data_IF_132427455705
#
_entry.id   IF_132427455705
#
_cell.length_a   1.000
_cell.length_b   1.000
_cell.length_c   1.000
_cell.angle_alpha   90.00
_cell.angle_beta   90.00
_cell.angle_gamma   90.00
#
_symmetry.space_group_name_H-M   'P 1'
#
loop_
_entity.id
_entity.type
_entity.pdbx_description
1 polymer ?
#
# COMPACT_ATOMS: atom_id res chain seq x y z
N UNK A 1 41.52 46.61 9.38
CA UNK A 1 39.70 46.76 10.03
C UNK A 1 38.63 46.66 9.44
N UNK A 2 38.19 45.45 8.55
CA UNK A 2 36.91 45.47 8.09
C UNK A 2 35.91 46.04 9.18
N UNK A 3 34.94 46.79 9.03
CA UNK A 3 34.57 47.97 9.99
C UNK A 3 33.85 46.83 10.69
N UNK A 4 33.81 46.89 12.60
CA UNK A 4 32.64 46.43 13.25
C UNK A 4 31.34 47.00 12.78
N UNK A 5 31.13 48.51 12.16
CA UNK A 5 29.89 48.84 12.21
C UNK A 5 29.09 48.00 10.71
N UNK A 6 30.54 47.25 10.15
CA UNK A 6 29.65 46.81 8.60
C UNK A 6 29.22 45.86 9.18
N UNK A 7 29.86 45.19 9.91
CA UNK A 7 28.97 43.63 10.54
C UNK A 7 27.93 43.80 11.27
N UNK A 8 27.81 45.11 11.72
CA UNK A 8 26.73 45.59 12.70
C UNK A 8 25.21 45.59 11.86
N UNK A 9 25.88 46.40 10.80
CA UNK A 9 24.82 46.36 9.23
C UNK A 9 24.45 45.55 9.14
N UNK A 10 25.39 44.86 8.46
CA UNK A 10 24.93 43.03 7.90
C UNK A 10 23.83 42.28 8.55
N UNK A 11 24.64 42.29 9.88
CA UNK A 11 23.51 41.43 10.67
C UNK A 11 22.36 42.00 11.17
N UNK A 12 22.16 43.86 11.37
CA UNK A 12 20.51 44.40 10.97
C UNK A 12 19.96 43.91 10.21
N UNK A 13 20.76 44.09 8.67
CA UNK A 13 19.86 43.52 7.79
C UNK A 13 19.06 41.87 7.72
N UNK A 14 20.55 41.11 8.12
CA UNK A 14 19.96 39.67 8.12
C UNK A 14 18.75 39.74 8.94
N UNK A 15 18.65 40.71 10.44
CA UNK A 15 17.51 40.29 11.23
C UNK A 15 16.28 41.00 10.72
N UNK A 16 16.36 42.06 9.76
CA UNK A 16 15.27 42.38 8.88
C UNK A 16 14.52 41.44 8.06
N UNK A 17 15.72 40.99 7.32
CA UNK A 17 15.16 39.64 6.67
C UNK A 17 14.42 38.35 7.29
N UNK A 18 15.38 37.74 8.87
CA UNK A 18 14.50 36.82 9.18
C UNK A 18 13.59 37.67 10.34
N UNK A 19 12.87 38.67 10.05
CA UNK A 19 11.67 39.53 10.98
C UNK A 19 10.67 38.97 9.64
N UNK A 20 10.68 39.54 8.39
CA UNK A 20 9.99 39.94 7.42
C UNK A 20 9.43 38.26 6.54
N UNK A 21 10.77 37.77 6.36
CA UNK A 21 10.81 36.49 5.70
C UNK A 21 10.36 35.23 6.18
N UNK A 22 10.82 35.42 7.87
CA UNK A 22 10.17 34.03 8.30
C UNK A 22 8.70 33.51 8.46
N UNK A 23 7.54 34.39 8.16
CA UNK A 23 5.98 34.31 8.43
C UNK A 23 5.42 34.12 7.24
N UNK A 24 5.99 34.87 6.08
CA UNK A 24 6.08 34.30 4.79
C UNK A 24 6.71 33.03 3.96
N UNK A 25 7.74 32.88 4.58
CA UNK A 25 8.34 31.75 4.05
C UNK A 25 7.26 30.44 4.66
N UNK A 26 7.36 30.53 6.10
CA UNK A 26 6.24 28.97 6.87
C UNK A 26 5.12 29.40 6.29
N UNK A 27 4.15 30.63 5.71
CA UNK A 27 3.32 30.82 5.22
C UNK A 27 3.18 29.88 3.59
N UNK A 28 4.30 29.68 2.89
CA UNK A 28 4.33 29.66 1.59
C UNK A 28 5.11 27.66 2.39
N UNK A 29 5.28 27.96 2.86
CA UNK A 29 5.50 26.33 3.15
C UNK A 29 4.48 24.86 3.77
N UNK A 30 3.39 25.67 4.42
CA UNK A 30 1.94 25.58 4.54
C UNK A 30 1.24 25.07 3.59
N UNK A 31 1.53 26.10 2.23
CA UNK A 31 0.35 25.94 1.37
C UNK A 31 1.10 24.94 0.80
N UNK A 32 2.71 24.46 0.61
CA UNK A 32 3.32 23.14 -0.27
C UNK A 32 3.11 22.30 0.23
N UNK A 33 2.72 22.17 1.84
CA UNK A 33 2.46 20.95 2.80
C UNK A 33 1.41 20.50 2.27
N UNK A 34 -0.07 21.61 2.69
CA UNK A 34 -1.04 21.14 2.36
C UNK A 34 -0.85 20.56 1.14
N UNK A 35 -0.83 20.87 -0.21
CA UNK A 35 -1.29 20.62 -1.62
C UNK A 35 -0.59 19.28 -1.74
N UNK A 36 0.72 18.93 -1.32
CA UNK A 36 1.03 17.43 -0.91
C UNK A 36 0.59 16.82 -0.20
N UNK A 37 -0.16 16.78 0.92
CA UNK A 37 -1.12 16.49 1.47
C UNK A 37 -2.35 15.79 1.06
N UNK A 38 -2.85 16.83 -0.06
CA UNK A 38 -3.92 16.55 -0.51
C UNK A 38 -3.54 15.58 -1.77
N UNK A 39 -2.45 15.91 -2.16
CA UNK A 39 -2.20 14.92 -3.35
C UNK A 39 -1.90 12.98 -2.89
N UNK A 40 -2.19 13.02 -1.54
CA UNK A 40 -1.61 12.07 -1.13
C UNK A 40 -3.33 11.38 -0.64
N UNK A 41 -3.81 12.29 -0.67
CA UNK A 41 -5.23 11.72 0.10
C UNK A 41 -5.81 11.42 -1.06
N UNK A 42 -5.94 12.13 -2.12
CA UNK A 42 -6.96 12.24 -3.61
C UNK A 42 -6.38 11.16 -4.69
N UNK A 43 -5.08 10.32 -4.34
CA UNK A 43 -4.87 9.49 -4.95
C UNK A 43 -4.93 8.41 -4.81
N UNK A 44 -5.12 7.38 -3.44
CA UNK A 44 -5.99 5.89 -3.34
C UNK A 44 -6.31 5.33 -2.20
N UNK A 45 -7.41 5.00 -1.75
CA UNK A 45 -7.11 3.81 -0.33
C UNK A 45 -6.28 3.08 -0.45
N UNK A 46 -5.26 3.06 -0.05
CA UNK A 46 -4.06 2.31 -0.19
C UNK A 46 -4.27 0.35 0.72
N UNK A 47 -5.45 0.68 1.71
CA UNK A 47 -5.69 -0.47 2.65
C UNK A 47 -6.68 -1.04 1.67
N UNK A 48 -7.88 -0.56 0.86
CA UNK A 48 -8.99 -0.90 -0.30
C UNK A 48 -8.35 -1.38 -1.20
N UNK A 49 -6.72 -1.09 -1.65
CA UNK A 49 -6.29 -1.51 -2.74
C UNK A 49 -5.39 -2.72 -2.49
N UNK A 50 -4.87 -2.78 -1.38
CA UNK A 50 -4.20 -4.55 -0.90
C UNK A 50 -5.43 -5.01 -0.81
N UNK A 51 -6.64 -4.69 -0.43
CA UNK A 51 -7.89 -5.34 -0.13
C UNK A 51 -8.63 -6.50 -1.41
N UNK A 52 -8.43 -5.40 -2.36
CA UNK A 52 -9.17 -5.91 -3.59
C UNK A 52 -8.21 -6.69 -4.33
N UNK A 53 -6.72 -6.46 -4.51
CA UNK A 53 -5.56 -6.98 -4.36
C UNK A 53 -5.52 -8.27 -4.07
N UNK A 54 -6.37 -8.72 -3.49
CA UNK A 54 -5.67 -9.91 -2.43
C UNK A 54 -7.64 -10.51 -2.32
N UNK A 55 -8.28 -10.12 -2.66
CA UNK A 55 -9.96 -10.98 -3.00
C UNK A 55 -10.45 -11.37 -4.47
N UNK A 56 -10.24 -12.33 -4.50
CA UNK A 56 -10.81 -12.74 -5.80
C UNK A 56 -12.27 -13.18 -5.43
N UNK A 57 -13.44 -12.84 -6.30
CA UNK A 57 -15.29 -12.52 -6.68
C UNK A 57 -14.89 -14.00 -7.95
N UNK A 58 -15.71 -14.85 -7.42
CA UNK A 58 -16.13 -16.29 -8.45
C UNK A 58 -16.98 -15.69 -9.32
N UNK A 59 -17.84 -14.77 -8.89
CA UNK A 59 -18.67 -14.31 -10.17
C UNK A 59 -18.18 -13.70 -11.13
N UNK A 60 -17.29 -12.57 -10.91
CA UNK A 60 -16.41 -11.57 -12.15
C UNK A 60 -15.60 -12.54 -12.16
N UNK A 61 -14.83 -13.77 -12.19
CA UNK A 61 -14.07 -15.08 -12.98
C UNK A 61 -15.17 -15.67 -13.61
N UNK A 62 -15.80 -15.79 -13.20
CA UNK A 62 -17.44 -16.39 -14.59
C UNK A 62 -17.96 -15.21 -15.57
N UNK A 63 -17.90 -14.39 -15.41
CA UNK A 63 -18.20 -13.34 -16.15
C UNK A 63 -16.40 -12.85 -17.38
N UNK A 64 -15.37 -13.59 -16.82
CA UNK A 64 -14.46 -13.48 -17.31
C UNK A 64 -14.10 -14.97 -18.32
N UNK A 65 -15.36 -15.70 -18.06
CA UNK A 65 -15.00 -16.97 -19.23
C UNK A 65 -14.30 -18.10 -18.62
N UNK A 66 -13.69 -17.85 -17.05
CA UNK A 66 -12.54 -19.04 -17.14
C UNK A 66 -11.72 -19.38 -17.64
N UNK A 67 -11.19 -17.71 -18.38
CA UNK A 67 -10.22 -17.87 -19.36
C UNK A 67 -8.76 -18.32 -18.67
N UNK A 68 -7.86 -19.07 -19.14
CA UNK A 68 -6.91 -19.74 -18.91
C UNK A 68 -5.76 -19.34 -17.91
N UNK A 69 -5.34 -17.62 -18.12
CA UNK A 69 -4.64 -17.13 -17.84
C UNK A 69 -4.33 -17.35 -16.41
N UNK A 70 -4.89 -18.20 -15.60
CA UNK A 70 -4.82 -18.36 -13.95
C UNK A 70 -4.00 -19.09 -13.78
N UNK A 71 -3.35 -20.32 -14.70
CA UNK A 71 -2.00 -21.07 -14.59
C UNK A 71 -0.98 -20.39 -15.35
N UNK A 72 -0.13 -20.12 -14.99
CA UNK A 72 1.52 -19.97 -15.63
C UNK A 72 1.86 -21.08 -14.96
N UNK A 73 2.10 -22.63 -15.94
CA UNK A 73 2.87 -23.98 -15.77
C UNK A 73 4.55 -23.53 -15.66
N UNK A 74 5.06 -23.08 -14.73
CA UNK A 74 6.45 -22.77 -14.82
C UNK A 74 7.37 -24.50 -14.79
N UNK A 75 7.79 -24.42 -16.05
CA UNK A 75 8.93 -25.66 -15.97
C UNK A 75 10.15 -25.34 -15.56
N UNK A 76 10.58 -25.62 -14.17
CA UNK A 76 11.41 -25.29 -13.66
C UNK A 76 12.48 -26.73 -14.35
N UNK A 77 13.65 -25.65 -15.33
CA UNK A 77 14.27 -27.03 -15.87
C UNK A 77 15.55 -26.64 -15.04
N UNK A 78 15.62 -28.14 -13.91
CA UNK A 78 16.65 -28.62 -13.33
C UNK A 78 18.02 -28.48 -14.20
N UNK A 79 19.27 -28.89 -13.52
CA UNK A 79 20.07 -29.12 -14.19
C UNK A 79 20.64 -30.19 -15.00
N UNK A 80 21.15 -30.56 -15.95
CA UNK A 80 21.09 -31.82 -16.36
C UNK A 80 21.22 -32.83 -15.50
N UNK A 81 20.14 -33.92 -15.52
CA UNK A 81 20.17 -35.13 -14.90
C UNK A 81 18.89 -35.15 -13.64
N UNK A 82 18.49 -34.06 -13.23
CA UNK A 82 17.39 -34.20 -12.66
C UNK A 82 15.88 -34.15 -13.00
N UNK A 83 14.75 -34.58 -12.33
CA UNK A 83 13.49 -34.82 -13.30
C UNK A 83 12.74 -33.11 -13.24
N UNK A 84 12.90 -32.71 -14.16
CA UNK A 84 11.87 -31.23 -14.40
C UNK A 84 10.48 -31.54 -13.21
N UNK A 85 10.28 -30.92 -12.31
CA UNK A 85 9.40 -30.53 -11.57
C UNK A 85 9.04 -29.25 -11.90
N UNK A 86 6.87 -29.79 -12.29
CA UNK A 86 6.35 -28.47 -12.50
C UNK A 86 5.80 -28.13 -11.64
N UNK A 87 6.55 -26.41 -11.00
CA UNK A 87 5.74 -25.72 -10.45
C UNK A 87 4.16 -25.00 -10.79
N UNK A 88 3.58 -25.56 -9.71
CA UNK A 88 2.43 -24.86 -9.67
C UNK A 88 2.08 -23.55 -9.21
N UNK A 89 2.33 -22.36 -9.89
CA UNK A 89 2.23 -20.71 -9.76
C UNK A 89 0.85 -20.53 -9.72
N UNK A 90 -0.06 -20.70 -8.53
CA UNK A 90 -1.42 -20.11 -8.32
C UNK A 90 -1.37 -18.37 -8.37
N UNK A 91 -1.07 -17.60 -9.28
CA UNK A 91 -1.43 -16.21 -9.32
C UNK A 91 -3.02 -16.17 -9.51
N UNK A 92 -3.46 -16.37 -8.46
CA UNK A 92 -5.10 -15.91 -8.74
C UNK A 92 -5.50 -14.37 -9.27
N UNK A 93 -5.80 -14.24 -10.88
CA UNK A 93 -6.30 -12.84 -10.57
C UNK A 93 -7.04 -12.45 -9.74
N UNK A 94 -7.22 -10.43 -9.45
CA UNK A 94 -8.40 -10.33 -8.52
C UNK A 94 -8.87 -9.46 -9.59
N UNK A 95 -10.07 -9.17 -9.89
CA UNK A 95 -10.84 -8.99 -10.72
C UNK A 95 -12.00 -7.71 -9.64
N UNK A 96 -11.85 -7.09 -8.65
CA UNK A 96 -11.65 -5.70 -8.49
C UNK A 96 -10.88 -4.80 -8.97
N UNK A 97 -11.20 -4.08 -10.26
CA UNK A 97 -10.41 -3.10 -10.41
C UNK A 97 -10.20 -2.06 -9.37
N UNK A 98 -8.79 -1.42 -9.68
CA UNK A 98 -8.80 -0.05 -9.13
C UNK A 98 -9.82 0.81 -9.34
N UNK A 99 -10.06 1.52 -7.68
CA UNK A 99 -10.80 2.22 -7.17
C UNK A 99 -12.29 1.67 -7.56
N UNK A 100 -12.64 0.11 -7.43
CA UNK A 100 -14.12 -0.79 -6.96
C UNK A 100 -13.90 -0.44 -5.73
N UNK A 101 -15.09 0.34 -5.50
CA UNK A 101 -15.75 0.48 -4.15
C UNK A 101 -16.61 -0.64 -3.57
N UNK A 102 -16.94 -1.98 -4.73
CA UNK A 102 -18.20 -2.50 -3.82
C UNK A 102 -17.47 -3.87 -3.12
N UNK A 103 -16.13 -3.47 -3.10
CA UNK A 103 -15.80 -4.31 -1.23
C UNK A 103 -16.32 -3.80 -0.09
N UNK A 104 -16.29 -2.89 -0.21
CA UNK A 104 -17.04 -2.07 1.13
C UNK A 104 -18.05 -2.43 2.02
N UNK A 105 -18.69 -2.92 1.07
CA UNK A 105 -20.38 -4.02 1.15
C UNK A 105 -20.33 -5.57 0.60
N UNK A 106 -19.02 -5.84 0.94
CA UNK A 106 -18.90 -7.56 0.42
C UNK A 106 -19.54 -8.11 2.15
N UNK A 107 -20.22 -9.22 1.64
CA UNK A 107 -20.38 -9.97 2.70
C UNK A 107 -18.95 -11.24 2.25
N UNK A 108 -17.82 -11.31 3.09
CA UNK A 108 -17.30 -12.23 2.62
C UNK A 108 -17.47 -13.72 3.24
N UNK A 109 -18.99 -13.89 3.97
CA UNK A 109 -19.18 -15.39 3.94
C UNK A 109 -20.70 -15.58 3.31
N UNK A 110 -20.62 -14.95 2.15
CA UNK A 110 -21.52 -14.78 1.30
C UNK A 110 -21.04 -16.86 0.53
N UNK A 111 -21.88 -17.67 0.22
CA UNK A 111 -21.62 -18.88 0.03
C UNK A 111 -22.52 -19.25 -1.42
N UNK A 112 -21.30 -19.92 -2.43
CA UNK A 112 -22.48 -20.03 -4.03
C UNK A 112 -23.46 -21.24 -3.86
N UNK A 113 -24.07 -20.80 -4.48
CA UNK A 113 -25.19 -21.49 -4.82
C UNK A 113 -24.86 -22.70 -5.72
N UNK A 114 -24.15 -24.01 -4.61
CA UNK A 114 -23.15 -25.18 -5.52
C UNK A 114 -24.10 -26.08 -4.53
N UNK A 115 -24.96 -27.14 -4.73
CA UNK A 115 -25.68 -28.25 -5.01
C UNK A 115 -27.06 -28.73 -5.49
N UNK A 116 -27.50 -29.79 -5.71
CA UNK A 116 -28.68 -30.21 -5.81
C UNK A 116 -29.34 -30.16 -5.26
N UNK A 117 -29.49 -30.04 -4.09
CA UNK A 117 -30.23 -29.70 -2.91
C UNK A 117 -30.42 -28.10 -1.66
N UNK A 118 -29.61 -27.44 -2.41
CA UNK A 118 -29.74 -26.16 -2.03
C UNK A 118 -30.95 -25.48 -1.93
N UNK A 119 -31.53 -25.79 -0.99
CA UNK A 119 -33.19 -24.69 -0.47
C UNK A 119 -33.11 -23.24 -0.57
N UNK A 120 -31.84 -22.89 -0.93
CA UNK A 120 -31.63 -21.20 -0.50
C UNK A 120 -31.04 -20.69 -1.66
N UNK A 121 -32.12 -20.19 -2.51
CA UNK A 121 -32.54 -19.43 -3.66
C UNK A 121 -31.54 -19.51 -4.64
N UNK A 122 -32.20 -20.21 -6.13
CA UNK A 122 -32.73 -19.50 -7.01
C UNK A 122 -32.32 -18.43 -7.43
N UNK A 123 -32.25 -17.34 -6.94
CA UNK A 123 -32.14 -16.01 -7.27
C UNK A 123 -30.94 -15.34 -7.56
N UNK A 124 -29.90 -16.17 -7.39
CA UNK A 124 -28.38 -15.75 -7.55
C UNK A 124 -27.79 -16.82 -8.50
N UNK A 125 -28.07 -18.00 -8.48
CA UNK A 125 -27.50 -19.33 -9.38
C UNK A 125 -28.12 -19.06 -10.76
N UNK A 126 -28.59 -17.73 -11.04
CA UNK A 126 -28.96 -17.61 -12.95
C UNK A 126 -27.46 -16.70 -13.08
N UNK A 127 -26.99 -16.14 -12.45
CA UNK A 127 -25.66 -15.81 -12.29
C UNK A 127 -24.30 -16.24 -12.94
N UNK A 128 -24.13 -17.98 -13.21
CA UNK A 128 -23.23 -18.32 -13.24
C UNK A 128 -23.65 -18.91 -14.62
N UNK A 129 -22.57 -19.43 -15.92
CA UNK A 129 -22.57 -20.05 -16.84
C UNK A 129 -23.19 -21.49 -16.22
N UNK A 130 -23.90 -22.24 -17.86
CA UNK A 130 -24.03 -23.68 -17.32
C UNK A 130 -22.51 -24.53 -17.01
N UNK A 131 -21.62 -24.08 -17.85
CA UNK A 131 -20.33 -24.85 -17.53
C UNK A 131 -19.62 -24.22 -16.38
N UNK A 132 -19.66 -23.46 -15.80
CA UNK A 132 -19.35 -23.19 -14.28
C UNK A 132 -20.06 -23.63 -13.18
N UNK A 133 -21.40 -23.73 -13.42
CA UNK A 133 -22.03 -24.68 -12.07
C UNK A 133 -21.42 -25.69 -12.63
N UNK A 134 -20.87 -26.29 -13.99
CA UNK A 134 -20.84 -27.99 -13.38
C UNK A 134 -19.30 -27.81 -12.83
N UNK A 135 -18.45 -27.38 -13.62
CA UNK A 135 -17.31 -26.80 -12.62
C UNK A 135 -17.15 -27.01 -10.84
N UNK A 136 -17.83 -26.29 -10.73
CA UNK A 136 -18.02 -25.70 -9.44
C UNK A 136 -18.80 -27.23 -8.49
N UNK A 137 -18.94 -28.33 -9.15
CA UNK A 137 -19.77 -29.41 -7.88
C UNK A 137 -18.41 -29.89 -7.65
N UNK A 138 -17.18 -29.84 -8.45
CA UNK A 138 -16.14 -30.64 -7.95
C UNK A 138 -15.01 -29.73 -7.02
N UNK A 139 -14.36 -30.89 -6.04
CA UNK A 139 -13.30 -29.82 -5.43
C UNK A 139 -12.04 -30.84 -5.41
N UNK A 140 -10.46 -30.63 -6.00
CA UNK A 140 -9.58 -31.16 -5.65
C UNK A 140 -9.47 -31.43 -4.55
N UNK A 141 -8.60 -32.72 -4.67
CA UNK A 141 -8.26 -33.05 -3.20
C UNK A 141 -7.05 -34.14 -3.15
N UNK A 142 -5.78 -34.29 -2.19
CA UNK A 142 -4.83 -34.93 -2.87
C UNK A 142 -4.54 -36.75 -2.11
N UNK A 143 -4.35 -37.87 -2.96
CA UNK A 143 -4.24 -38.46 -2.45
C UNK A 143 -3.03 -38.80 -3.17
N UNK A 144 -2.13 -39.30 -2.17
CA UNK A 144 -0.64 -39.58 -1.80
C UNK A 144 0.40 -38.87 -3.26
N UNK A 145 0.13 -37.46 -3.26
CA UNK A 145 0.67 -36.32 -3.78
C UNK A 145 0.16 -36.28 -5.44
N UNK A 146 -0.46 -37.19 -5.83
CA UNK A 146 -1.69 -36.93 -7.10
C UNK A 146 -2.68 -36.29 -6.41
N UNK A 147 -3.21 -35.33 -7.51
CA UNK A 147 -4.37 -34.45 -7.62
C UNK A 147 -5.42 -35.06 -7.88
N UNK A 148 -6.62 -35.22 -7.44
CA UNK A 148 -7.97 -35.88 -7.78
C UNK A 148 -8.56 -35.75 -7.30
N UNK A 149 -9.80 -35.37 -8.32
CA UNK A 149 -11.45 -34.50 -8.56
C UNK A 149 -12.43 -35.59 -7.56
N UNK A 150 -12.84 -34.79 -6.64
CA UNK A 150 -14.23 -35.36 -5.62
C UNK A 150 -15.08 -34.72 -6.30
N UNK A 151 -16.18 -35.25 -6.17
CA UNK A 151 -18.10 -34.61 -6.37
C UNK A 151 -17.82 -33.85 -4.95
N UNK A 152 -18.43 -32.49 -4.37
CA UNK A 152 -18.48 -31.97 -3.32
C UNK A 152 -19.60 -32.78 -2.62
N UNK A 153 -19.25 -33.10 -1.02
CA UNK A 153 -20.02 -34.18 -0.58
C UNK A 153 -21.22 -33.78 -0.20
N UNK A 154 -22.94 -33.96 -0.47
CA UNK A 154 -23.90 -33.49 -0.23
C UNK A 154 -24.67 -34.35 1.54
N UNK A 155 -24.89 -34.10 2.02
CA UNK A 155 -25.21 -34.07 3.48
C UNK A 155 -26.06 -33.68 3.89
N UNK A 156 -27.29 -34.89 3.42
CA UNK A 156 -28.56 -34.78 3.76
C UNK A 156 -29.10 -34.23 5.32
N UNK A 157 -28.03 -34.93 6.19
CA UNK A 157 -28.12 -34.08 8.13
C UNK A 157 -27.47 -32.75 8.55
N UNK A 158 -26.52 -32.49 7.25
CA UNK A 158 -25.41 -31.21 7.75
C UNK A 158 -25.58 -30.65 6.91
N UNK A 159 -24.19 -29.48 7.32
CA UNK A 159 -24.27 -27.92 5.87
C UNK A 159 -23.78 -28.88 4.80
N UNK A 160 -24.37 -28.35 3.71
CA UNK A 160 -23.71 -29.35 2.68
C UNK A 160 -21.79 -28.39 2.27
N UNK A 161 -21.10 -29.21 1.91
CA UNK A 161 -19.85 -28.61 1.59
C UNK A 161 -20.34 -27.33 0.16
N UNK A 162 -19.94 -26.25 0.23
CA UNK A 162 -20.06 -25.55 -0.51
C UNK A 162 -19.17 -24.46 -0.82
N UNK A 163 -18.58 -23.83 -1.57
CA UNK A 163 -17.29 -22.79 -2.17
C UNK A 163 -18.05 -21.34 -1.27
N UNK A 164 -17.14 -20.42 -0.75
CA UNK A 164 -17.60 -19.47 -0.87
C UNK A 164 -17.24 -18.27 -1.87
N UNK A 165 -17.86 -17.76 -1.95
CA UNK A 165 -18.31 -16.47 -3.10
C UNK A 165 -16.75 -16.21 -3.60
N UNK A 166 -15.94 -15.53 -2.23
CA UNK A 166 -14.98 -14.87 -2.04
C UNK A 166 -13.74 -15.65 -2.16
N UNK A 167 -12.62 -15.82 -2.13
CA UNK A 167 -11.42 -16.21 -2.17
C UNK A 167 -10.42 -15.28 -1.59
N UNK A 168 -10.12 -15.30 -0.54
CA UNK A 168 -8.87 -14.05 0.61
C UNK A 168 -7.78 -14.87 1.07
N UNK A 169 -6.64 -13.88 0.76
CA UNK A 169 -5.60 -14.70 2.17
C UNK A 169 -5.62 -13.39 3.23
N UNK A 170 -6.19 -13.91 4.64
CA UNK A 170 -5.89 -13.20 5.70
C UNK A 170 -4.80 -12.68 5.90
N UNK A 171 -4.08 -13.48 5.81
CA UNK A 171 -2.57 -12.87 6.94
C UNK A 171 -1.89 -12.37 5.96
N UNK A 172 -2.02 -11.76 4.47
CA UNK A 172 -0.99 -11.08 3.01
C UNK A 172 -1.36 -9.87 3.66
N UNK A 173 -3.10 -9.95 3.74
CA UNK A 173 -4.10 -8.29 4.07
C UNK A 173 -3.43 -8.20 5.20
N UNK A 174 -3.65 -8.83 6.56
CA UNK A 174 -3.66 -8.16 7.86
C UNK A 174 -1.59 -7.74 8.20
N UNK A 175 -0.94 -8.74 7.31
CA UNK A 175 0.58 -7.78 8.00
C UNK A 175 0.69 -6.88 6.78
N UNK A 176 0.23 -6.75 5.50
CA UNK A 176 0.57 -5.41 4.56
C UNK A 176 -0.17 -4.55 5.00
N UNK A 177 -1.30 -4.61 5.70
CA UNK A 177 -2.07 -3.48 6.38
C UNK A 177 -1.48 -2.77 7.33
N UNK A 178 -0.99 -3.83 8.49
CA UNK A 178 -0.52 -3.54 9.28
C UNK A 178 1.00 -2.98 9.64
N UNK A 179 1.91 -2.71 8.19
CA UNK A 179 2.76 -2.77 8.00
C UNK A 179 2.79 -1.32 7.81
N UNK A 180 1.71 -0.69 6.34
CA UNK A 180 1.46 0.29 5.93
C UNK A 180 0.85 0.77 7.56
N UNK A 181 0.58 0.66 8.02
CA UNK A 181 0.04 1.70 9.78
C UNK A 181 1.23 2.13 10.36
N UNK A 182 1.98 0.88 10.41
CA UNK A 182 2.96 1.20 11.28
C UNK A 182 4.07 2.35 10.75
N UNK A 183 4.02 2.08 9.79
CA UNK A 183 5.05 3.31 8.61
C UNK A 183 4.36 4.30 8.93
N UNK A 184 2.94 4.62 8.43
CA UNK A 184 2.50 5.99 8.47
C UNK A 184 2.59 6.35 9.77
N UNK A 185 2.67 6.01 11.46
CA UNK A 185 2.28 6.00 12.45
C UNK A 185 3.66 6.79 12.73
N UNK A 186 4.30 6.22 12.14
CA UNK A 186 5.76 6.81 12.62
C UNK A 186 6.47 8.35 11.94
N UNK A 187 5.63 7.90 10.49
CA UNK A 187 6.00 9.55 9.64
C UNK A 187 5.09 10.34 10.29
N UNK A 188 3.99 10.27 10.64
CA UNK A 188 3.12 11.34 11.23
C UNK A 188 3.64 11.68 12.84
N UNK A 189 4.15 10.58 13.94
CA UNK A 189 5.02 11.04 14.71
C UNK A 189 5.89 12.07 14.60
N UNK A 190 7.22 12.00 13.36
CA UNK A 190 8.00 12.11 13.03
C UNK A 190 7.84 13.80 12.18
N UNK A 191 6.43 14.35 11.57
CA UNK A 191 6.37 15.08 11.04
C UNK A 191 5.50 16.27 11.71
N UNK A 192 4.87 15.66 12.80
CA UNK A 192 4.53 16.57 14.66
C UNK A 192 5.76 16.94 14.95
N UNK A 193 6.72 16.65 15.13
CA UNK A 193 8.30 16.70 15.80
C UNK A 193 8.46 18.13 14.90
N UNK A 194 8.83 17.80 13.66
CA UNK A 194 9.48 18.75 12.83
C UNK A 194 8.54 20.08 12.92
N UNK A 195 7.20 20.22 12.62
CA UNK A 195 6.21 21.13 12.53
C UNK A 195 6.21 21.96 14.13
N UNK A 196 6.63 21.27 14.84
CA UNK A 196 6.52 22.00 16.40
C UNK A 196 8.12 22.54 15.99
N UNK A 197 8.96 21.84 16.17
CA UNK A 197 10.34 22.57 16.19
C UNK A 197 10.41 24.05 15.35
N UNK A 198 9.95 23.80 13.79
CA UNK A 198 9.65 24.62 12.33
C UNK A 198 9.11 26.00 13.29
N UNK A 199 7.54 25.89 13.92
CA UNK A 199 7.06 26.96 14.60
C UNK A 199 7.59 27.83 15.54
N UNK A 200 7.65 26.66 16.57
CA UNK A 200 8.54 27.45 18.02
C UNK A 200 10.27 27.99 16.96
N UNK A 201 10.67 27.56 16.43
CA UNK A 201 12.19 28.38 15.66
C UNK A 201 11.14 29.90 14.53
N UNK A 202 10.01 29.65 14.30
CA UNK A 202 9.81 30.79 13.56
C UNK A 202 9.10 31.75 14.41
N UNK A 203 8.60 31.46 15.69
CA UNK A 203 7.97 32.20 16.82
C UNK A 203 9.38 32.83 17.43
N UNK A 204 10.56 32.27 17.67
CA UNK A 204 11.76 32.46 18.44
C UNK A 204 12.81 33.80 16.96
N UNK A 205 12.69 33.29 15.78
CA UNK A 205 13.23 34.24 14.87
C UNK A 205 12.75 35.78 14.92
N UNK A 206 11.29 35.79 15.21
CA UNK A 206 10.61 37.01 14.84
C UNK A 206 10.76 37.62 16.39
N UNK A 207 10.53 37.07 17.71
CA UNK A 207 10.95 37.65 19.04
C UNK A 207 12.37 38.15 19.30
N UNK A 208 13.05 37.62 18.82
CA UNK A 208 14.61 37.61 19.22
C UNK A 208 15.90 38.05 17.76
N UNK A 209 15.04 38.37 16.42
CA UNK A 209 16.18 38.70 15.24
C UNK A 209 16.57 40.08 15.57
N UNK A 210 16.24 41.00 16.32
CA UNK A 210 16.92 42.31 16.87
C UNK A 210 18.19 42.33 18.01
N UNK A 211 17.88 40.85 18.63
CA UNK A 211 18.79 41.20 19.91
C UNK A 211 20.11 40.42 19.71
N UNK A 212 20.39 39.71 18.48
CA UNK A 212 21.95 39.17 18.40
C UNK A 212 22.01 40.28 16.89
N UNK A 213 22.56 41.27 17.24
CA UNK A 213 22.77 42.32 16.29
C UNK A 213 24.95 42.11 16.11
N UNK A 214 25.09 41.42 17.31
CA UNK A 214 26.75 41.99 17.83
C UNK A 214 27.26 40.86 16.45
N UNK A 215 27.14 39.43 16.95
CA UNK A 215 27.53 38.74 16.75
C UNK A 215 26.94 37.93 15.35
N UNK A 216 25.00 37.76 15.32
CA UNK A 216 24.18 37.58 14.40
C UNK A 216 24.45 35.80 14.03
N UNK A 217 24.95 35.26 14.94
CA UNK A 217 25.39 34.00 14.90
C UNK A 217 23.86 33.41 15.44
N UNK A 218 23.01 33.37 16.31
CA UNK A 218 21.90 32.77 16.45
C UNK A 218 20.95 32.87 15.50
N UNK A 219 20.75 34.67 14.68
CA UNK A 219 19.57 34.91 14.01
C UNK A 219 20.23 33.55 12.46
N UNK A 220 21.59 33.00 12.16
CA UNK A 220 22.12 32.55 11.11
C UNK A 220 21.22 31.03 11.44
N UNK A 221 21.53 30.59 13.00
CA UNK A 221 21.28 29.51 13.43
C UNK A 221 19.92 28.86 13.65
N UNK A 222 19.04 30.07 13.70
CA UNK A 222 17.58 30.27 13.58
C UNK A 222 17.03 29.92 11.93
N UNK A 223 17.82 30.50 11.03
CA UNK A 223 17.69 30.38 9.60
C UNK A 223 17.77 29.53 9.08
N UNK A 224 19.19 28.91 9.76
CA UNK A 224 19.15 27.09 9.54
C UNK A 224 18.42 26.06 9.90
N UNK A 225 17.98 26.24 11.17
CA UNK A 225 16.70 25.64 11.37
C UNK A 225 15.68 25.31 11.31
N UNK A 226 15.16 26.38 10.39
CA UNK A 226 13.63 26.79 9.85
C UNK A 226 13.97 26.14 8.46
N UNK A 227 14.43 26.33 7.72
CA UNK A 227 15.32 25.62 6.48
C UNK A 227 15.44 24.25 6.44
N UNK A 228 16.55 23.93 7.72
CA UNK A 228 16.78 22.59 7.32
C UNK A 228 15.10 21.55 8.06
N UNK A 229 14.61 21.96 8.78
CA UNK A 229 13.21 21.54 9.21
C UNK A 229 12.18 21.16 7.80
N UNK A 230 12.07 22.76 7.38
CA UNK A 230 11.14 22.58 6.36
C UNK A 230 11.99 21.40 4.70
N UNK A 231 13.01 21.78 4.58
CA UNK A 231 13.57 20.67 3.49
C UNK A 231 12.95 18.94 4.26
N UNK A 232 13.28 18.97 5.47
CA UNK A 232 13.13 17.53 6.15
C UNK A 232 11.47 17.33 5.93
N UNK A 233 10.28 18.22 5.57
CA UNK A 233 9.24 18.28 5.98
C UNK A 233 8.69 17.67 4.63
N UNK A 234 9.15 18.46 3.55
CA UNK A 234 8.81 18.24 2.08
C UNK A 234 9.98 16.84 1.71
N UNK A 235 10.82 16.52 1.91
CA UNK A 235 10.76 15.11 1.85
C UNK A 235 10.31 13.91 2.39
N UNK A 236 10.38 14.10 3.83
CA UNK A 236 9.12 13.17 3.61
C UNK A 236 7.65 13.27 2.97
N UNK A 237 7.00 14.37 2.43
CA UNK A 237 6.06 13.53 1.41
C UNK A 237 6.41 13.60 0.49
N UNK A 238 7.81 13.41 -0.14
CA UNK A 238 8.22 12.59 -1.47
C UNK A 238 8.57 11.25 -1.14
N UNK A 239 9.36 11.04 0.33
CA UNK A 239 9.14 9.61 0.43
C UNK A 239 7.87 8.80 0.43
N UNK A 240 6.87 9.53 1.04
CA UNK A 240 5.48 8.81 1.21
C UNK A 240 4.97 9.04 0.14
N UNK A 241 4.92 9.68 -1.43
CA UNK A 241 4.89 9.43 -2.39
C UNK A 241 5.54 8.39 -3.13
N UNK A 242 6.62 8.05 -3.22
CA UNK A 242 7.26 6.87 -3.72
C UNK A 242 6.99 5.61 -2.91
N UNK A 243 6.93 5.86 -1.79
CA UNK A 243 6.36 4.75 -0.85
C UNK A 243 4.61 3.98 -1.56
N UNK A 244 3.90 4.82 -1.80
CA UNK A 244 2.86 4.39 -2.87
C UNK A 244 2.79 3.92 -3.43
N UNK A 245 3.59 4.70 -4.84
CA UNK A 245 4.04 4.25 -5.94
C UNK A 245 5.17 2.74 -5.79
N UNK A 246 5.67 2.87 -4.82
CA UNK A 246 6.77 1.52 -4.70
C UNK A 246 5.07 0.20 -4.71
N UNK A 247 4.58 0.42 -3.68
CA UNK A 247 3.81 -0.64 -3.93
C UNK A 247 2.99 -0.92 -4.99
N UNK A 248 2.61 0.15 -5.04
CA UNK A 248 1.55 -0.20 -6.76
C UNK A 248 2.64 -1.06 -7.43
N UNK A 249 4.17 -0.83 -7.66
CA UNK A 249 5.05 -1.64 -7.89
C UNK A 249 5.44 -2.81 -8.04
N UNK A 250 5.41 -2.92 -6.29
CA UNK A 250 5.49 -4.56 -5.87
C UNK A 250 4.44 -5.56 -6.62
N UNK A 251 3.05 -4.90 -6.31
CA UNK A 251 2.30 -5.46 -6.72
C UNK A 251 1.88 -6.06 -8.10
N UNK A 252 2.85 -5.10 -9.04
CA UNK A 252 2.99 -5.50 -10.07
C UNK A 252 4.02 -6.92 -10.75
N UNK A 253 4.96 -6.69 -9.95
CA UNK A 253 6.35 -7.60 -9.49
C UNK A 253 5.79 -9.30 -8.76
N UNK A 254 5.82 -10.13 -9.82
CA UNK A 254 5.69 -11.55 -9.26
C UNK A 254 6.75 -12.01 -8.22
N UNK A 255 5.92 -11.97 -6.83
CA UNK A 255 6.19 -12.18 -5.26
C UNK A 255 7.78 -13.16 -5.29
N UNK A 256 7.36 -14.54 -6.38
CA UNK A 256 8.38 -15.37 -6.57
C UNK A 256 10.42 -15.24 -6.73
N UNK A 257 10.18 -13.72 -7.63
CA UNK A 257 11.29 -13.54 -8.08
C UNK A 257 12.59 -13.24 -7.17
N UNK A 258 12.40 -12.74 -6.03
CA UNK A 258 13.63 -12.10 -4.98
C UNK A 258 13.94 -13.28 -4.04
N UNK A 259 12.54 -14.21 -4.25
CA UNK A 259 13.19 -15.82 -3.40
C UNK A 259 13.86 -16.76 -4.72
N UNK A 260 13.31 -16.72 -5.54
CA UNK A 260 13.91 -17.50 -6.63
C UNK A 260 15.71 -16.86 -6.88
N UNK A 261 15.81 -15.83 -6.65
CA UNK A 261 17.53 -15.20 -7.08
C UNK A 261 18.34 -15.71 -5.71
N UNK A 262 17.66 -15.79 -4.46
CA UNK A 262 18.17 -16.05 -3.08
C UNK A 262 18.12 -17.67 -3.25
N UNK A 263 17.59 -18.66 -3.81
CA UNK A 263 17.99 -19.84 -3.81
C UNK A 263 18.83 -20.27 -4.86
N UNK A 264 18.85 -19.40 -5.97
CA UNK A 264 19.84 -19.61 -6.94
C UNK A 264 21.49 -19.31 -6.78
N UNK A 265 21.27 -18.43 -5.13
CA UNK A 265 22.57 -17.43 -4.90
C UNK A 265 23.21 -18.72 -3.49
N UNK A 266 22.32 -19.82 -3.20
CA UNK A 266 22.20 -20.55 -2.26
C UNK A 266 22.67 -21.60 -2.15
N UNK A 267 23.09 -21.91 -3.84
CA UNK A 267 23.59 -23.36 -4.33
C UNK A 267 24.91 -22.79 -5.19
#
# INVERSE_FOLDING_TARGET
>A
KENDLQKVLTNIFVATILFIATPLFITNLNQITKGAATSILDDTNPAGEVFSQNVTDLYKVNEANWKDDWYEQTTIINAPGQENETQFDSNYPNYFGEGDESYKNMNITEVMPVGEWNLFKEADAYKLTDEAKEALKYKIGYVKGTAVLYKLEDKFMNVDEAYYRYTWNPWVIFFTVTAGLIISVFLIWRLVHLEMELGFSGIWAQLTSFTDLHSGKRNIQLIQTIVNCSVVIVAIFLLQKINILAWLYIDTLDWALPLKVLVKLAV
#
